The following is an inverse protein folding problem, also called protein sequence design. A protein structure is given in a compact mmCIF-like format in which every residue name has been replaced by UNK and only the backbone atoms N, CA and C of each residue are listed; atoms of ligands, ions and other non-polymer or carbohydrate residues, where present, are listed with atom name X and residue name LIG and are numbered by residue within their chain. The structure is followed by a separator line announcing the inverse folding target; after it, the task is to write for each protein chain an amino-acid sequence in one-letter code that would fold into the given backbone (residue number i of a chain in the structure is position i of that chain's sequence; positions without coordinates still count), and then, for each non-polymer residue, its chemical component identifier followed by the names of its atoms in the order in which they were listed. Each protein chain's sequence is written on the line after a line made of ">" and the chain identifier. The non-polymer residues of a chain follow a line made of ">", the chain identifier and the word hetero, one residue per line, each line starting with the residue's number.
data_IF_093526026252
#
_entry.id   IF_093526026252
#
_cell.length_a   1.000
_cell.length_b   1.000
_cell.length_c   1.000
_cell.angle_alpha   90.00
_cell.angle_beta   90.00
_cell.angle_gamma   90.00
#
_symmetry.space_group_name_H-M   'P 1'
#
loop_
_entity.id
_entity.type
_entity.pdbx_description
1 polymer ?
#
# COMPACT_ATOMS: atom_id res chain seq x y z
N UNK A 1 4.22 -0.67 -19.65
CA UNK A 1 2.84 -1.02 -19.35
C UNK A 1 2.35 0.50 -18.75
N UNK A 2 1.36 1.34 -18.63
CA UNK A 2 1.21 2.73 -18.11
C UNK A 2 1.02 2.66 -16.73
N UNK A 3 1.56 3.24 -15.36
CA UNK A 3 1.88 2.77 -14.25
C UNK A 3 0.57 3.20 -13.93
N UNK A 4 0.29 4.42 -14.53
CA UNK A 4 -1.32 4.99 -13.78
C UNK A 4 -2.40 4.12 -14.00
N UNK A 5 -2.73 3.38 -14.94
CA UNK A 5 -3.89 2.29 -15.37
C UNK A 5 -3.29 1.06 -14.38
N UNK A 6 -2.14 0.37 -13.86
CA UNK A 6 -1.67 -0.85 -13.27
C UNK A 6 -2.77 -0.32 -11.75
N UNK A 7 -2.44 0.83 -11.23
CA UNK A 7 -2.64 0.94 -9.79
C UNK A 7 -4.49 1.20 -9.79
N UNK A 8 -4.99 1.86 -10.97
CA UNK A 8 -6.21 1.93 -10.99
C UNK A 8 -7.30 0.70 -10.45
N UNK A 9 -6.87 -0.20 -11.43
CA UNK A 9 -7.05 -1.88 -11.05
C UNK A 9 -6.70 -2.10 -10.27
N UNK A 10 -5.93 -1.78 -9.04
CA UNK A 10 -5.83 -2.71 -8.20
C UNK A 10 -6.21 -1.80 -6.81
N UNK A 11 -7.40 -2.14 -6.33
CA UNK A 11 -8.21 -1.59 -5.03
C UNK A 11 -7.88 -1.86 -3.80
N UNK A 12 -6.94 -3.13 -4.12
CA UNK A 12 -6.51 -3.60 -2.87
C UNK A 12 -5.18 -3.97 -2.88
N UNK A 13 -4.27 -3.23 -1.75
CA UNK A 13 -2.88 -3.44 -1.25
C UNK A 13 -2.66 -4.25 -0.24
N UNK A 14 -1.81 -5.47 -0.83
CA UNK A 14 -1.22 -6.25 0.75
C UNK A 14 -0.17 -5.66 1.15
N UNK A 15 -0.20 -5.54 2.65
CA UNK A 15 1.16 -5.05 2.86
C UNK A 15 1.47 -6.43 3.87
N UNK A 16 3.02 -6.47 3.81
CA UNK A 16 3.55 -7.73 4.22
C UNK A 16 3.74 -7.57 5.79
N UNK A 17 3.53 -8.37 7.20
CA UNK A 17 3.78 -8.13 8.21
C UNK A 17 3.70 -9.96 8.77
N UNK A 18 5.27 -9.88 9.59
CA UNK A 18 5.53 -11.17 10.21
C UNK A 18 4.46 -11.56 11.12
N UNK A 19 3.98 -12.47 11.49
CA UNK A 19 3.38 -12.82 12.95
C UNK A 19 4.01 -13.87 13.54
N UNK A 20 3.68 -14.30 14.73
CA UNK A 20 4.05 -15.51 15.02
C UNK A 20 3.65 -17.25 14.46
N UNK A 21 2.61 -17.05 14.08
CA UNK A 21 2.44 -18.12 12.64
C UNK A 21 3.20 -17.88 11.63
N UNK A 22 3.08 -17.12 11.00
CA UNK A 22 2.98 -16.63 9.25
C UNK A 22 4.29 -15.79 9.21
N UNK A 23 5.75 -16.53 8.49
CA UNK A 23 6.14 -15.27 7.76
C UNK A 23 6.08 -14.30 6.70
N UNK A 24 6.68 -14.07 6.38
CA UNK A 24 6.31 -12.56 5.07
C UNK A 24 5.87 -13.13 3.68
N UNK A 25 6.97 -14.02 3.39
CA UNK A 25 6.76 -14.90 2.24
C UNK A 25 5.20 -16.07 2.25
N UNK A 26 5.19 -16.80 3.56
CA UNK A 26 3.83 -17.23 3.92
C UNK A 26 2.71 -16.06 3.56
N UNK A 27 2.54 -15.19 4.12
CA UNK A 27 1.62 -14.14 3.97
C UNK A 27 1.74 -13.51 2.43
N UNK A 28 2.70 -13.22 1.68
CA UNK A 28 2.14 -12.45 0.83
C UNK A 28 2.18 -13.89 -0.36
N UNK A 29 2.08 -15.05 -0.29
CA UNK A 29 1.64 -16.05 -0.83
C UNK A 29 0.34 -16.54 -1.16
N UNK A 30 -0.08 -16.46 0.49
CA UNK A 30 -1.66 -16.55 0.65
C UNK A 30 -1.91 -15.00 0.13
N UNK A 31 -1.96 -13.81 0.41
CA UNK A 31 -2.54 -13.17 -0.62
C UNK A 31 -2.59 -13.10 -1.95
N UNK A 32 -1.43 -13.53 -2.73
CA UNK A 32 -1.10 -13.80 -4.13
C UNK A 32 -2.70 -14.94 -4.32
N UNK A 33 -2.34 -16.08 -3.71
CA UNK A 33 -3.52 -17.09 -3.93
C UNK A 33 -5.16 -16.43 -4.09
N UNK A 34 -5.62 -15.61 -3.10
CA UNK A 34 -6.28 -14.95 -2.78
C UNK A 34 -6.82 -14.13 -4.03
N UNK A 35 -6.13 -14.09 -4.77
CA UNK A 35 -6.07 -13.02 -6.01
C UNK A 35 -5.78 -11.30 -5.96
N UNK A 36 -4.97 -11.13 -4.83
CA UNK A 36 -4.42 -9.81 -4.51
C UNK A 36 -3.57 -9.74 -5.67
N UNK A 37 -3.76 -8.50 -6.44
CA UNK A 37 -2.98 -8.01 -7.41
C UNK A 37 -1.68 -6.57 -7.24
N UNK A 38 -1.74 -6.23 -5.82
CA UNK A 38 -0.91 -5.05 -5.19
C UNK A 38 -0.26 -5.92 -3.92
N UNK A 39 0.79 -5.90 -4.12
CA UNK A 39 1.89 -6.44 -2.97
C UNK A 39 2.68 -5.42 -2.28
N UNK A 40 2.88 -4.92 -1.10
CA UNK A 40 4.29 -4.25 -0.43
C UNK A 40 4.64 -4.94 0.36
N UNK A 41 6.22 -5.35 0.09
CA UNK A 41 7.07 -6.08 1.23
C UNK A 41 7.48 -4.94 2.26
N UNK A 42 6.95 -5.41 3.29
CA UNK A 42 7.68 -4.58 4.53
C UNK A 42 8.31 -5.03 5.40
N UNK A 43 9.56 -4.85 5.79
CA UNK A 43 10.23 -6.00 6.51
C UNK A 43 10.82 -4.47 7.46
N UNK A 44 10.57 -3.62 8.77
CA UNK A 44 10.52 -2.70 9.46
C UNK A 44 11.99 -4.18 10.27
N UNK A 45 12.87 -3.11 10.10
CA UNK A 45 14.60 -3.58 11.26
C UNK A 45 15.63 -4.65 10.61
N UNK A 46 14.88 -4.86 9.38
CA UNK A 46 15.75 -5.76 8.66
C UNK A 46 16.70 -5.03 8.25
N UNK A 47 17.76 -5.36 7.91
CA UNK A 47 19.28 -5.23 7.07
C UNK A 47 18.70 -5.50 4.80
N UNK A 48 19.33 -4.54 4.55
CA UNK A 48 19.04 -4.94 2.94
C UNK A 48 19.36 -6.15 2.33
N UNK A 49 20.53 -6.51 3.41
CA UNK A 49 20.96 -8.11 3.02
C UNK A 49 20.00 -9.14 3.47
N UNK A 50 19.69 -9.04 4.73
CA UNK A 50 17.64 -10.00 4.74
C UNK A 50 16.73 -10.06 4.18
N UNK A 51 16.52 -8.20 3.57
CA UNK A 51 15.66 -8.21 2.84
C UNK A 51 15.98 -8.68 1.45
N UNK A 52 16.97 -9.01 1.05
CA UNK A 52 17.42 -8.65 -0.77
C UNK A 52 16.41 -10.39 -1.25
N UNK A 53 17.00 -11.29 -0.69
CA UNK A 53 16.31 -12.26 -1.09
C UNK A 53 15.02 -12.91 -1.08
N UNK A 54 14.47 -12.26 -0.10
CA UNK A 54 13.10 -12.11 0.03
C UNK A 54 12.64 -11.45 -1.37
N UNK A 55 12.90 -9.84 -1.30
CA UNK A 55 12.07 -9.30 -2.16
C UNK A 55 12.05 -9.96 -3.84
N UNK A 56 13.69 -11.03 -4.02
CA UNK A 56 13.83 -10.95 -5.32
C UNK A 56 12.80 -12.47 -5.56
N UNK A 57 12.65 -12.83 -4.35
CA UNK A 57 11.12 -14.37 -4.27
C UNK A 57 9.91 -13.80 -4.13
N UNK A 58 9.81 -12.52 -3.98
CA UNK A 58 8.26 -12.06 -4.45
C UNK A 58 8.27 -11.50 -5.25
N UNK A 59 9.39 -10.78 -6.24
CA UNK A 59 9.36 -10.25 -7.33
C UNK A 59 9.10 -11.37 -8.51
N UNK A 60 9.70 -12.21 -8.55
CA UNK A 60 9.06 -13.62 -9.16
C UNK A 60 7.81 -13.95 -9.10
N UNK A 61 7.29 -14.16 -7.96
CA UNK A 61 5.83 -14.54 -7.60
C UNK A 61 4.74 -13.54 -7.71
N UNK A 62 5.11 -12.46 -7.51
CA UNK A 62 4.52 -11.27 -8.76
C UNK A 62 4.50 -10.85 -9.87
N UNK A 63 5.31 -11.17 -10.61
CA UNK A 63 5.59 -11.27 -12.06
C UNK A 63 4.93 -12.59 -12.97
N UNK A 64 4.80 -13.80 -11.98
CA UNK A 64 3.99 -15.03 -12.45
C UNK A 64 2.56 -14.65 -12.24
N UNK A 65 1.99 -14.05 -11.16
CA UNK A 65 0.68 -13.65 -11.00
C UNK A 65 0.22 -11.95 -11.41
N UNK A 66 0.89 -11.84 -12.72
CA UNK A 66 0.26 -10.61 -12.59
C UNK A 66 0.28 -9.35 -11.96
N UNK A 67 0.93 -9.43 -10.17
CA UNK A 67 1.48 -8.51 -9.37
C UNK A 67 1.44 -7.31 -9.57
N UNK A 68 1.48 -6.07 -8.90
CA UNK A 68 2.15 -5.12 -8.77
C UNK A 68 3.18 -5.20 -7.36
N UNK A 69 4.16 -4.91 -7.69
CA UNK A 69 5.34 -5.10 -6.43
C UNK A 69 6.10 -3.95 -6.03
N UNK A 70 5.41 -3.61 -4.86
CA UNK A 70 6.25 -2.21 -4.11
C UNK A 70 7.31 -3.03 -2.71
N UNK A 71 8.20 -1.96 -2.56
CA UNK A 71 8.95 -2.27 -1.59
C UNK A 71 8.94 -1.17 -0.56
N UNK A 72 8.72 -1.27 0.97
CA UNK A 72 8.68 -0.59 1.69
C UNK A 72 10.19 0.40 1.93
N UNK A 73 10.00 1.51 1.89
CA UNK A 73 11.30 2.36 2.33
C UNK A 73 12.61 2.42 1.68
N UNK A 74 12.58 1.29 0.92
CA UNK A 74 14.28 0.87 -0.25
C UNK A 74 14.37 1.52 -0.91
N UNK A 75 14.60 2.38 -1.85
CA UNK A 75 14.54 3.36 -3.07
C UNK A 75 15.57 2.45 -3.67
N UNK A 76 17.46 2.19 -3.39
CA UNK A 76 18.19 1.49 -3.60
C UNK A 76 17.80 -0.03 -4.41
N UNK A 77 17.21 -0.63 -3.02
CA UNK A 77 16.83 -2.00 -2.98
C UNK A 77 16.01 -2.38 -3.90
N UNK A 78 14.72 -1.08 -4.06
CA UNK A 78 13.92 -1.53 -5.12
C UNK A 78 14.07 -1.38 -6.36
N UNK A 79 15.32 -0.48 -6.69
CA UNK A 79 15.96 -0.46 -7.90
C UNK A 79 16.64 -1.48 -8.47
N UNK A 80 17.58 -1.93 -7.61
CA UNK A 80 17.91 -3.17 -7.60
C UNK A 80 17.76 -4.66 -8.60
N UNK A 81 16.27 -5.01 -7.03
CA UNK A 81 16.03 -6.11 -7.26
C UNK A 81 14.26 -5.74 -8.58
N UNK A 82 14.30 -5.00 -8.91
CA UNK A 82 13.40 -4.35 -10.16
C UNK A 82 12.06 -4.32 -9.70
N UNK A 83 11.47 -3.75 -8.84
CA UNK A 83 10.84 -3.77 -7.66
C UNK A 83 9.94 -2.97 -9.38
N UNK A 84 8.43 -3.08 -8.93
CA UNK A 84 7.53 -1.70 -9.97
C UNK A 84 7.64 -0.75 -9.36
N UNK A 85 7.65 -0.23 -7.56
CA UNK A 85 7.80 0.79 -7.36
C UNK A 85 8.22 0.69 -5.06
N UNK A 86 8.27 1.48 -5.08
CA UNK A 86 8.39 2.04 -3.67
C UNK A 86 7.55 2.36 -2.85
N UNK A 87 7.10 2.17 -1.61
CA UNK A 87 6.43 3.57 -0.64
C UNK A 87 6.97 4.18 0.38
N UNK A 88 6.83 5.09 0.63
CA UNK A 88 7.43 6.27 1.51
C UNK A 88 7.21 6.94 2.76
N UNK A 89 7.38 6.58 3.95
CA UNK A 89 6.83 7.17 5.01
C UNK A 89 7.43 8.27 5.00
N UNK A 90 6.52 9.41 6.12
CA UNK A 90 7.75 11.12 6.34
C UNK A 90 8.45 10.63 6.85
N UNK A 91 9.63 10.18 7.56
CA UNK A 91 10.98 10.09 7.92
C UNK A 91 11.65 9.42 6.62
N UNK A 92 11.10 8.78 5.90
CA UNK A 92 11.90 8.58 4.50
C UNK A 92 12.43 9.31 3.84
N UNK A 93 13.54 8.60 2.65
CA UNK A 93 13.12 9.65 1.49
C UNK A 93 12.59 10.34 0.77
N UNK A 94 12.48 11.58 0.56
CA UNK A 94 11.64 12.24 -0.06
C UNK A 94 11.56 12.41 -1.54
N UNK A 95 9.72 11.71 -1.54
CA UNK A 95 9.72 11.47 -3.17
C UNK A 95 10.41 12.15 -4.14
N UNK A 96 10.60 13.51 -4.55
CA UNK A 96 11.51 14.41 -5.61
C UNK A 96 12.88 13.52 -5.27
N UNK A 97 13.51 13.21 -4.50
CA UNK A 97 15.18 12.73 -4.01
C UNK A 97 14.78 11.24 -4.75
N UNK A 98 13.41 10.18 -4.16
CA UNK A 98 13.29 8.77 -4.98
C UNK A 98 13.24 9.22 -6.42
N UNK A 99 12.25 9.95 -6.79
CA UNK A 99 12.12 9.84 -8.60
C UNK A 99 12.86 10.41 -9.13
N UNK A 100 14.43 11.10 -8.76
CA UNK A 100 15.57 11.12 -9.37
C UNK A 100 16.51 10.40 -9.64
N UNK A 101 16.35 9.21 -8.38
CA UNK A 101 17.06 8.01 -8.94
C UNK A 101 16.30 6.84 -9.13
N UNK A 102 14.99 6.91 -9.16
CA UNK A 102 14.41 5.80 -9.85
C UNK A 102 13.57 5.78 -11.28
N UNK A 103 13.17 7.37 -11.84
CA UNK A 103 13.21 7.92 -12.93
C UNK A 103 11.80 7.81 -13.17
N UNK A 104 11.07 7.99 -13.64
CA UNK A 104 9.66 8.41 -14.52
C UNK A 104 8.92 6.75 -14.08
N UNK A 105 9.29 5.68 -14.41
CA UNK A 105 8.58 4.74 -14.91
C UNK A 105 8.29 3.62 -13.51
N UNK A 106 9.09 4.22 -12.43
CA UNK A 106 8.92 3.37 -11.32
C UNK A 106 7.45 4.00 -10.70
N UNK A 107 6.99 3.42 -10.00
CA UNK A 107 5.61 3.93 -8.89
C UNK A 107 6.22 4.10 -7.56
N UNK A 108 6.12 5.44 -6.62
CA UNK A 108 5.86 5.90 -5.98
C UNK A 108 4.70 6.79 -4.90
N UNK A 109 4.49 5.64 -3.71
CA UNK A 109 3.74 5.91 -2.67
C UNK A 109 3.88 7.11 -1.52
N UNK A 110 2.98 7.11 -0.94
CA UNK A 110 3.62 8.41 -0.24
C UNK A 110 2.72 8.41 1.17
N UNK A 111 3.06 8.25 2.33
CA UNK A 111 1.84 8.16 3.69
C UNK A 111 1.77 9.50 3.97
N UNK A 112 0.06 9.70 4.18
CA UNK A 112 -0.50 10.67 3.71
C UNK A 112 -1.66 10.69 5.30
N UNK A 113 -1.35 11.46 6.08
CA UNK A 113 -2.26 11.70 7.51
C UNK A 113 -3.41 12.97 7.55
N UNK A 114 -3.16 13.81 6.45
CA UNK A 114 -3.86 14.97 6.32
C UNK A 114 -3.87 15.31 5.06
N UNK A 115 -5.22 16.83 4.54
CA UNK A 115 -4.41 16.70 3.41
C UNK A 115 -3.57 17.76 3.00
N UNK A 116 -3.05 18.14 3.46
CA UNK A 116 -1.69 18.98 3.32
C UNK A 116 -0.50 18.01 3.00
N UNK A 117 -0.15 16.58 3.69
CA UNK A 117 0.33 15.94 3.41
C UNK A 117 -0.03 15.15 2.02
N UNK A 118 -1.06 15.14 1.37
CA UNK A 118 -1.18 14.98 -0.26
C UNK A 118 -1.26 16.10 -0.96
N UNK A 119 -1.17 16.91 -0.64
CA UNK A 119 -0.75 18.15 -1.55
C UNK A 119 0.61 18.04 -1.61
N UNK A 120 1.34 18.20 -0.67
CA UNK A 120 2.93 17.94 -0.46
C UNK A 120 3.29 17.39 -1.36
N UNK A 121 2.63 15.83 -1.24
CA UNK A 121 3.57 14.43 -2.02
C UNK A 121 2.77 14.46 -3.74
N UNK A 122 1.92 15.01 -3.87
CA UNK A 122 1.18 15.40 -5.01
C UNK A 122 2.30 16.38 -6.01
N UNK A 123 2.53 17.49 -5.41
CA UNK A 123 3.61 18.34 -5.74
C UNK A 123 5.05 17.87 -6.10
N UNK A 124 5.35 17.04 -5.25
CA UNK A 124 6.49 15.94 -4.97
C UNK A 124 7.10 14.76 -6.30
N UNK A 125 5.31 14.28 -6.83
CA UNK A 125 5.26 13.69 -7.96
C UNK A 125 4.67 12.28 -7.35
N UNK A 126 4.50 12.09 -6.40
CA UNK A 126 3.87 10.59 -5.96
C UNK A 126 2.83 10.16 -7.18
N UNK A 127 2.69 8.69 -6.84
CA UNK A 127 1.68 7.93 -7.82
C UNK A 127 0.40 8.00 -7.11
N UNK A 128 0.26 7.56 -5.47
CA UNK A 128 -0.42 6.86 -5.03
C UNK A 128 0.14 7.64 -3.40
N UNK A 129 -1.13 7.85 -2.45
CA UNK A 129 -0.96 8.19 -1.04
C UNK A 129 -1.61 6.59 -0.54
N UNK A 130 -0.98 5.81 0.60
CA UNK A 130 -1.24 5.31 1.59
C UNK A 130 -1.92 6.80 2.79
N UNK A 131 -3.11 6.62 2.60
CA UNK A 131 -3.66 7.78 3.79
C UNK A 131 -4.73 7.02 5.03
N UNK A 132 -3.85 7.25 6.33
CA UNK A 132 -4.61 7.04 7.81
C UNK A 132 -4.04 7.70 8.69
N UNK A 133 -4.18 6.70 10.04
CA UNK A 133 -4.79 5.36 9.64
C UNK A 133 -6.32 5.65 10.02
N UNK A 134 -6.90 4.38 10.00
CA UNK A 134 -8.90 4.33 9.46
C UNK A 134 -9.10 4.51 11.12
N UNK A 135 -8.68 3.41 12.01
CA UNK A 135 -8.78 3.41 13.40
C UNK A 135 -7.73 3.01 13.67
N UNK A 136 -7.85 3.22 15.13
CA UNK A 136 -6.36 2.66 16.02
C UNK A 136 -5.39 1.22 14.99
N UNK A 137 -4.23 1.25 15.31
CA UNK A 137 -3.82 0.06 14.81
C UNK A 137 -2.72 0.09 15.81
N UNK A 138 -2.34 -1.18 16.72
CA UNK A 138 -0.87 -1.77 17.14
C UNK A 138 0.32 -2.13 16.00
N UNK A 139 -0.12 -1.75 14.75
CA UNK A 139 1.25 -2.18 13.60
C UNK A 139 1.76 -1.19 13.39
N UNK A 140 1.95 0.18 13.83
CA UNK A 140 2.76 0.99 13.90
C UNK A 140 3.08 1.83 15.41
N UNK A 141 4.70 2.01 15.37
CA UNK A 141 4.69 3.05 16.98
C UNK A 141 4.03 3.99 16.80
N UNK A 142 4.09 4.84 15.58
CA UNK A 142 3.68 5.92 16.19
C UNK A 142 2.36 6.58 15.26
N UNK A 143 1.26 6.58 15.96
CA UNK A 143 -0.18 6.78 15.25
C UNK A 143 -0.30 8.19 15.53
N UNK A 144 -0.76 9.03 13.96
CA UNK A 144 -1.61 9.71 13.59
C UNK A 144 -3.06 10.15 14.38
N UNK A 145 -3.57 11.00 14.56
CA UNK A 145 -5.19 11.13 14.59
C UNK A 145 -5.76 10.14 13.72
N UNK A 146 -6.81 9.21 14.61
CA UNK A 146 -7.26 8.53 13.20
C UNK A 146 -8.19 9.19 12.01
N UNK A 147 -8.67 9.12 11.24
CA UNK A 147 -9.52 9.69 10.59
C UNK A 147 -10.97 9.27 10.51
N UNK A 148 -11.05 7.75 10.55
CA UNK A 148 -12.73 7.44 10.12
C UNK A 148 -12.87 7.58 8.74
N UNK A 149 -14.24 7.65 8.68
CA UNK A 149 -15.11 8.36 7.33
C UNK A 149 -15.12 9.21 7.26
N UNK A 150 -15.35 10.04 7.98
CA UNK A 150 -15.46 11.31 8.30
C UNK A 150 -14.41 12.41 7.28
N UNK A 151 -12.73 12.03 8.20
CA UNK A 151 -11.49 12.36 7.96
C UNK A 151 -11.41 12.12 6.51
N UNK A 152 -11.91 11.21 5.84
CA UNK A 152 -11.36 10.93 4.12
C UNK A 152 -12.44 11.48 3.48
N UNK A 153 -13.75 11.57 3.97
CA UNK A 153 -14.92 12.61 3.10
C UNK A 153 -13.94 13.67 3.20
N UNK A 154 -13.59 14.52 3.85
CA UNK A 154 -12.83 15.49 4.05
C UNK A 154 -11.72 16.19 3.16
N UNK A 155 -11.00 14.86 3.06
CA UNK A 155 -9.42 14.93 2.61
C UNK A 155 -10.10 14.71 1.16
N UNK A 156 -11.14 13.96 0.28
CA UNK A 156 -11.33 13.80 -0.52
C UNK A 156 -12.01 15.09 -1.37
N UNK A 157 -13.07 15.79 -0.54
CA UNK A 157 -13.36 17.22 -0.57
C UNK A 157 -12.58 17.92 -1.07
N UNK A 158 -11.48 17.98 -0.26
CA UNK A 158 -10.01 19.07 -0.14
C UNK A 158 -9.50 18.73 -1.77
N UNK A 159 -9.15 17.58 -1.61
CA UNK A 159 -8.58 17.00 -3.13
C UNK A 159 -9.20 17.44 -4.49
N UNK A 160 -10.88 17.12 -4.48
CA UNK A 160 -11.44 17.73 -5.71
C UNK A 160 -11.50 19.44 -5.62
N UNK A 161 -11.65 19.77 -4.66
CA UNK A 161 -11.74 21.69 -4.40
C UNK A 161 -9.88 22.13 -5.28
N UNK A 162 -8.90 21.19 -5.24
CA UNK A 162 -7.69 21.44 -5.38
C UNK A 162 -7.54 20.63 -7.50
N UNK A 163 -8.68 20.15 -7.52
CA UNK A 163 -8.36 19.56 -8.99
C UNK A 163 -7.21 18.11 -8.90
N UNK A 164 -6.58 17.63 -7.05
CA UNK A 164 -5.66 16.70 -7.28
C UNK A 164 -6.36 15.22 -7.14
N UNK A 165 -6.01 14.64 -8.04
CA UNK A 165 -6.87 13.32 -8.55
C UNK A 165 -5.87 12.35 -8.35
N UNK A 166 -4.71 12.34 -7.41
CA UNK A 166 -4.07 11.33 -7.06
C UNK A 166 -4.96 9.87 -6.39
N UNK A 167 -4.52 8.38 -6.68
CA UNK A 167 -5.42 7.56 -6.19
C UNK A 167 -5.08 7.74 -4.45
N UNK A 168 -6.07 7.41 -3.52
CA UNK A 168 -5.86 7.23 -2.31
C UNK A 168 -6.47 6.22 -1.80
N UNK A 169 -5.31 5.37 -1.27
CA UNK A 169 -5.33 4.12 -0.46
C UNK A 169 -5.90 3.77 0.78
N UNK A 170 -6.82 3.85 1.62
CA UNK A 170 -7.25 3.99 3.00
C UNK A 170 -6.28 2.95 3.52
N UNK A 171 -5.92 3.22 5.17
CA UNK A 171 -5.24 2.14 5.74
C UNK A 171 -5.20 2.56 7.09
N UNK A 172 -4.97 1.21 7.82
CA UNK A 172 -4.91 1.33 9.40
C UNK A 172 -5.90 0.14 9.98
N UNK A 173 -5.82 -0.68 10.86
CA UNK A 173 -7.00 -1.28 11.05
C UNK A 173 -8.08 -1.53 10.87
N UNK A 174 -8.02 -1.32 9.29
CA UNK A 174 -9.25 -2.36 8.09
C UNK A 174 -9.73 -3.45 8.21
N UNK A 175 -11.15 -3.63 8.34
CA UNK A 175 -11.86 -4.91 8.14
C UNK A 175 -12.36 -4.82 7.25
N UNK A 176 -12.71 -6.22 6.90
CA UNK A 176 -13.42 -6.62 5.54
C UNK A 176 -14.93 -5.99 5.20
N UNK A 177 -15.12 -5.82 6.67
CA UNK A 177 -16.79 -5.03 6.86
C UNK A 177 -17.17 -3.65 6.47
N UNK A 178 -15.32 -3.07 7.17
CA UNK A 178 -15.37 -1.23 6.33
C UNK A 178 -15.15 -0.74 5.22
N UNK A 179 -14.86 -1.85 4.20
CA UNK A 179 -14.48 -1.83 3.21
C UNK A 179 -15.80 -1.11 1.88
N UNK A 180 -16.91 -1.57 2.07
CA UNK A 180 -18.07 -0.95 1.81
C UNK A 180 -18.37 0.72 1.42
N UNK A 181 -18.00 1.08 2.95
CA UNK A 181 -18.73 2.61 3.56
C UNK A 181 -17.06 3.22 3.74
N UNK A 182 -15.69 2.69 3.65
CA UNK A 182 -14.23 3.44 3.09
C UNK A 182 -14.38 3.50 1.55
N UNK A 183 -14.81 3.23 0.75
CA UNK A 183 -15.17 3.21 -0.93
C UNK A 183 -16.30 4.31 -0.82
N UNK A 184 -17.51 4.25 0.00
CA UNK A 184 -18.38 5.17 -0.23
C UNK A 184 -17.45 6.89 0.05
N UNK A 185 -16.84 6.81 0.58
CA UNK A 185 -16.05 7.95 1.19
C UNK A 185 -15.54 8.97 0.01
N UNK A 186 -15.10 8.05 -1.00
CA UNK A 186 -14.25 8.77 -2.38
C UNK A 186 -12.63 7.97 -2.63
N UNK A 187 -12.39 7.17 -1.73
CA UNK A 187 -11.00 6.93 -1.70
C UNK A 187 -10.91 5.31 -3.01
N UNK A 188 -10.03 5.46 -3.46
CA UNK A 188 -9.55 4.57 -4.76
C UNK A 188 -9.44 3.05 -4.32
N UNK A 189 -9.54 3.30 -3.07
CA UNK A 189 -8.89 1.53 -2.72
C UNK A 189 -8.71 0.79 -0.84
N UNK A 190 -7.57 0.06 -1.11
CA UNK A 190 -7.70 -0.28 0.83
C UNK A 190 -6.27 -0.57 0.67
N UNK A 191 -5.42 -0.54 1.88
CA UNK A 191 -4.44 -0.93 2.08
C UNK A 191 -4.50 -1.98 3.70
N UNK A 192 -4.55 -3.27 3.58
CA UNK A 192 -4.46 -4.27 4.47
C UNK A 192 -3.37 -4.76 4.97
N UNK A 193 -3.53 -5.70 5.73
CA UNK A 193 -2.67 -6.66 6.38
C UNK A 193 -2.87 -7.26 7.51
N UNK A 194 -2.46 -7.13 8.84
CA UNK A 194 -3.19 -7.96 10.19
C UNK A 194 -4.24 -8.46 9.73
N UNK A 195 -5.49 -7.97 9.45
CA UNK A 195 -6.86 -8.60 9.20
C UNK A 195 -6.50 -9.45 8.25
N UNK A 196 -6.08 -9.91 7.30
CA UNK A 196 -5.71 -10.79 6.50
C UNK A 196 -5.04 -11.57 7.06
N UNK A 197 -3.96 -11.52 7.67
CA UNK A 197 -3.08 -12.34 8.38
C UNK A 197 -3.26 -13.22 9.65
N UNK A 198 -4.55 -12.51 10.16
CA UNK A 198 -5.47 -13.68 11.39
C UNK A 198 -6.48 -13.91 11.05
N UNK A 199 -6.48 -14.01 9.76
CA UNK A 199 -7.93 -14.91 9.42
C UNK A 199 -7.46 -16.35 9.77
N UNK A 200 -8.51 -17.23 9.95
CA UNK A 200 -8.25 -19.27 10.24
C UNK A 200 -7.65 -19.32 8.39
N UNK A 201 -7.87 -18.52 7.55
CA UNK A 201 -7.82 -18.86 6.31
C UNK A 201 -7.42 -17.66 5.26
N UNK A 202 -6.24 -16.98 5.70
CA UNK A 202 -5.49 -15.85 4.66
C UNK A 202 -5.84 -16.04 3.42
N UNK A 203 -5.73 -17.19 2.50
CA UNK A 203 -6.03 -16.58 1.52
C UNK A 203 -7.70 -16.57 0.88
N UNK A 204 -8.27 -16.88 1.99
CA UNK A 204 -10.11 -17.49 1.52
C UNK A 204 -10.46 -16.29 1.94
N UNK A 205 -9.87 -15.29 2.88
CA UNK A 205 -10.38 -14.15 3.32
C UNK A 205 -9.61 -12.86 2.78
N UNK A 206 -8.73 -13.31 1.39
CA UNK A 206 -7.98 -12.36 0.69
C UNK A 206 -8.99 -12.36 -0.38
N UNK A 207 -9.39 -13.65 -0.79
CA UNK A 207 -10.32 -14.01 -1.86
C UNK A 207 -11.32 -12.84 -1.66
N UNK A 208 -12.47 -13.04 -0.16
CA UNK A 208 -13.50 -12.57 -0.43
C UNK A 208 -13.69 -10.72 -0.28
N UNK A 209 -12.46 -10.16 0.01
CA UNK A 209 -11.92 -8.84 0.02
C UNK A 209 -12.12 -8.66 -1.83
N UNK A 210 -11.60 -9.24 -2.38
CA UNK A 210 -11.55 -9.03 -4.00
C UNK A 210 -12.77 -9.26 -4.42
N UNK A 211 -13.36 -10.18 -4.09
CA UNK A 211 -14.77 -10.04 -4.79
C UNK A 211 -15.55 -8.41 -4.52
N UNK A 212 -15.73 -8.34 -3.26
CA UNK A 212 -16.41 -6.74 -2.45
C UNK A 212 -15.60 -5.89 -3.45
N UNK A 213 -14.51 -6.18 -3.75
CA UNK A 213 -14.04 -4.66 -4.57
C UNK A 213 -14.08 -5.08 -6.16
N UNK A 214 -14.88 -5.51 -6.61
CA UNK A 214 -15.07 -5.97 -8.44
C UNK A 214 -16.24 -5.03 -8.46
N UNK A 215 -16.92 -4.81 -7.35
CA UNK A 215 -18.50 -3.76 -7.50
C UNK A 215 -18.09 -2.77 -6.83
#
# INVERSE_FOLDING_TARGET
>A
MDKTYSLRNCQMQFISHQTDTKSYLEGIYDALTGGCKWIQLRMKGATDEEVRPVAKKVKEWCSINGAVFIIDDRVKLAKEVHADGVHLGKNDMPIAEARKILGPDFIIGGTANTFDDVKAHHEAGADYIGCGPFRFTTTKEKLSPVLGLEGYREIIAKMKAHDIRLPIVAIGGITRKDIPGILQTGVTGVAMSGSILRADDPAKETHEIMEILKY
#
